data_IF_198861388659
#
_entry.id   IF_198861388659
#
_cell.length_a   1.000
_cell.length_b   1.000
_cell.length_c   1.000
_cell.angle_alpha   90.00
_cell.angle_beta   90.00
_cell.angle_gamma   90.00
#
_symmetry.space_group_name_H-M   'P 1'
#
loop_
_entity.id
_entity.type
_entity.pdbx_description
1 polymer ?
#
# COMPACT_ATOMS: atom_id res chain seq x y z
N UNK A 1 3.88 -18.24 12.78
CA UNK A 1 4.34 -16.72 11.92
C UNK A 1 3.25 -16.61 10.27
N UNK A 2 3.74 -15.96 9.92
CA UNK A 2 2.77 -15.62 8.81
C UNK A 2 3.35 -16.29 7.48
N UNK A 3 2.46 -17.26 6.76
CA UNK A 3 3.29 -18.05 5.80
C UNK A 3 3.83 -17.31 4.30
N UNK A 4 3.18 -16.02 4.75
CA UNK A 4 3.96 -15.16 3.37
C UNK A 4 4.94 -13.99 3.57
N UNK A 5 5.47 -13.39 2.74
CA UNK A 5 6.40 -11.92 2.86
C UNK A 5 5.58 -11.53 1.34
N UNK A 6 5.73 -9.73 2.11
CA UNK A 6 4.56 -8.94 0.82
C UNK A 6 6.02 -8.56 0.12
N UNK A 7 5.87 -7.92 -1.13
CA UNK A 7 6.44 -7.29 -1.87
C UNK A 7 5.87 -6.34 -2.46
N UNK A 8 6.13 -5.31 -2.43
CA UNK A 8 5.10 -3.85 -3.82
C UNK A 8 6.59 -3.71 -4.50
N UNK A 9 6.81 -4.49 -5.69
CA UNK A 9 7.76 -4.10 -6.82
C UNK A 9 7.46 -2.93 -7.61
N UNK A 10 8.20 -1.96 -7.30
CA UNK A 10 8.08 -1.30 -8.89
C UNK A 10 9.09 -1.36 -9.84
N UNK A 11 8.18 -1.18 -11.04
CA UNK A 11 9.14 -1.56 -12.27
C UNK A 11 9.28 -0.28 -13.10
N UNK A 12 9.18 0.80 -13.07
CA UNK A 12 8.98 1.83 -13.63
C UNK A 12 8.93 2.79 -12.39
N UNK A 13 9.57 4.13 -12.69
CA UNK A 13 9.23 5.41 -12.27
C UNK A 13 8.40 5.68 -13.44
N UNK A 14 7.94 5.54 -14.60
CA UNK A 14 7.42 6.57 -15.42
C UNK A 14 5.47 6.42 -14.71
N UNK A 15 5.16 8.01 -15.24
CA UNK A 15 3.79 8.26 -14.58
C UNK A 15 2.91 8.80 -15.75
N UNK A 16 1.80 8.72 -16.24
CA UNK A 16 0.73 9.54 -16.90
C UNK A 16 0.21 10.76 -16.07
N UNK A 17 0.57 10.85 -14.77
CA UNK A 17 -0.49 11.57 -13.90
C UNK A 17 0.73 12.06 -13.02
N UNK A 18 0.74 13.51 -12.67
CA UNK A 18 1.37 14.01 -11.85
C UNK A 18 0.21 14.53 -10.67
N UNK A 19 0.20 13.41 -9.49
CA UNK A 19 -1.20 13.34 -8.38
C UNK A 19 -0.06 14.26 -7.48
N UNK A 20 -1.09 15.22 -6.86
CA UNK A 20 -0.19 16.09 -5.85
C UNK A 20 -0.07 15.13 -4.42
N UNK A 21 -0.58 14.28 -4.67
CA UNK A 21 -0.27 13.33 -3.28
C UNK A 21 1.13 12.37 -3.03
N UNK A 22 1.50 12.41 -4.11
CA UNK A 22 2.31 11.44 -4.73
C UNK A 22 3.24 11.52 -4.19
N UNK A 23 3.94 10.03 -3.59
CA UNK A 23 5.04 9.78 -2.92
C UNK A 23 6.65 9.96 -3.57
N UNK A 24 6.22 9.62 -4.95
CA UNK A 24 7.51 9.83 -6.32
C UNK A 24 7.54 11.67 -6.57
N UNK A 25 8.80 11.86 -6.78
CA UNK A 25 9.45 13.24 -7.54
C UNK A 25 9.82 12.64 -8.92
N UNK A 26 10.38 11.55 -8.66
CA UNK A 26 10.16 11.40 -10.70
C UNK A 26 9.54 10.31 -11.16
N UNK A 27 9.38 10.70 -12.31
CA UNK A 27 8.36 10.08 -13.13
C UNK A 27 8.96 9.84 -14.95
N UNK A 28 10.09 9.55 -14.43
CA UNK A 28 10.93 9.11 -15.68
C UNK A 28 11.67 7.64 -15.61
N UNK A 29 11.64 7.17 -16.69
CA UNK A 29 12.13 5.60 -17.13
C UNK A 29 13.80 5.61 -16.82
N UNK A 30 14.43 6.61 -16.95
CA UNK A 30 15.95 6.49 -16.60
C UNK A 30 16.03 5.51 -15.69
N UNK A 31 15.24 5.21 -14.98
CA UNK A 31 15.81 4.31 -13.83
C UNK A 31 15.56 2.80 -14.68
N UNK A 32 14.60 2.77 -15.46
CA UNK A 32 14.49 1.49 -16.15
C UNK A 32 15.59 0.32 -16.25
N UNK A 33 15.24 -0.59 -15.57
CA UNK A 33 16.33 -1.75 -15.68
C UNK A 33 15.64 -2.63 -17.14
N UNK A 34 16.64 -3.25 -17.75
CA UNK A 34 16.25 -4.49 -18.77
C UNK A 34 15.32 -5.57 -18.08
N UNK A 35 14.22 -6.09 -18.75
CA UNK A 35 13.98 -6.97 -18.14
C UNK A 35 14.48 -8.28 -17.62
N UNK A 36 15.64 -8.88 -18.43
CA UNK A 36 17.17 -9.51 -17.55
C UNK A 36 17.01 -9.45 -16.47
N UNK A 37 17.65 -8.18 -16.26
CA UNK A 37 18.10 -7.91 -15.02
C UNK A 37 16.70 -8.00 -13.72
N UNK A 38 15.86 -7.97 -14.25
CA UNK A 38 14.16 -8.03 -13.98
C UNK A 38 13.99 -9.51 -13.31
N UNK A 39 14.57 -10.18 -14.07
CA UNK A 39 14.41 -11.59 -13.94
C UNK A 39 15.62 -11.93 -13.11
N UNK A 40 17.23 -11.30 -13.10
CA UNK A 40 18.00 -11.55 -11.96
C UNK A 40 17.05 -11.21 -9.78
N UNK A 41 16.53 -9.91 -10.77
CA UNK A 41 15.71 -9.82 -9.07
C UNK A 41 14.86 -10.99 -8.65
N UNK A 42 14.08 -11.16 -9.75
CA UNK A 42 12.90 -11.92 -8.90
C UNK A 42 13.46 -13.53 -8.78
N UNK A 43 14.55 -13.75 -9.53
CA UNK A 43 15.36 -15.14 -9.06
C UNK A 43 16.24 -15.00 -7.64
N UNK A 44 16.68 -13.56 -6.94
CA UNK A 44 16.91 -13.52 -5.92
C UNK A 44 15.97 -13.10 -5.15
N UNK A 45 14.83 -12.91 -4.95
CA UNK A 45 13.48 -12.55 -4.27
C UNK A 45 13.28 -14.51 -4.40
N UNK A 46 13.12 -15.28 -5.34
CA UNK A 46 12.74 -16.49 -5.24
C UNK A 46 13.64 -17.74 -3.98
N UNK A 47 14.86 -17.24 -4.28
CA UNK A 47 16.23 -17.81 -3.77
C UNK A 47 15.90 -17.78 -2.00
N UNK A 48 15.53 -16.01 -1.67
CA UNK A 48 15.53 -15.42 -0.32
C UNK A 48 13.85 -16.35 0.09
N UNK A 49 12.95 -16.54 -0.68
CA UNK A 49 11.61 -16.94 -0.28
C UNK A 49 11.69 -18.78 0.26
N UNK A 50 12.29 -19.20 -0.80
CA UNK A 50 12.45 -20.51 -0.63
C UNK A 50 13.64 -21.12 0.88
N UNK A 51 14.73 -20.13 1.33
CA UNK A 51 15.62 -20.65 2.11
C UNK A 51 14.42 -20.05 3.66
N UNK A 52 13.65 -19.30 3.44
CA UNK A 52 12.50 -18.77 4.57
C UNK A 52 11.39 -20.02 4.86
N UNK A 53 11.25 -20.64 3.75
CA UNK A 53 9.67 -21.54 3.92
C UNK A 53 8.70 -20.37 3.45
N UNK A 54 8.74 -19.46 2.47
CA UNK A 54 8.05 -18.55 2.78
C UNK A 54 6.60 -18.68 1.26
N UNK A 55 5.91 -18.11 1.09
CA UNK A 55 4.77 -17.52 0.03
C UNK A 55 5.33 -16.04 -0.31
N UNK A 56 4.91 -15.77 -1.83
CA UNK A 56 5.10 -14.27 -2.13
C UNK A 56 3.72 -13.94 -2.02
N UNK A 57 3.31 -12.75 -1.76
CA UNK A 57 2.00 -11.75 -2.20
C UNK A 57 3.24 -10.62 -2.46
N UNK A 58 2.61 -10.90 -3.76
CA UNK A 58 3.16 -9.32 -4.61
C UNK A 58 2.48 -8.32 -5.39
N UNK A 59 2.41 -7.38 -5.00
CA UNK A 59 1.98 -5.90 -6.19
C UNK A 59 3.12 -5.46 -6.80
N UNK A 60 2.80 -5.85 -7.85
CA UNK A 60 3.48 -5.21 -9.41
C UNK A 60 3.00 -3.51 -9.09
N UNK A 61 3.80 -3.04 -9.57
CA UNK A 61 2.99 -1.31 -9.20
C UNK A 61 4.44 -0.52 -10.08
N UNK A 62 4.69 1.25 -10.07
CA UNK A 62 5.67 1.86 -10.67
C UNK A 62 4.84 3.39 -10.32
N UNK A 63 5.10 4.03 -11.17
CA UNK A 63 4.72 5.46 -11.45
C UNK A 63 3.42 4.95 -11.88
N UNK A 64 3.16 3.98 -13.03
CA UNK A 64 1.93 3.23 -13.94
C UNK A 64 2.84 2.40 -14.73
N UNK A 65 2.60 1.33 -14.06
CA UNK A 65 3.42 -0.24 -14.20
C UNK A 65 3.29 -0.33 -16.06
N UNK A 66 2.38 -0.35 -16.72
CA UNK A 66 1.68 -0.38 -18.18
C UNK A 66 2.54 0.72 -19.13
N UNK A 67 3.31 1.66 -18.75
CA UNK A 67 4.25 2.23 -18.88
C UNK A 67 5.55 1.45 -19.63
N UNK A 68 5.99 0.15 -18.45
CA UNK A 68 6.84 0.35 -18.40
C UNK A 68 6.84 -0.95 -20.18
N UNK A 69 7.97 -0.79 -20.87
CA UNK A 69 8.14 -1.99 -22.44
C UNK A 69 7.67 -3.30 -21.73
N UNK A 70 8.35 -3.97 -21.09
CA UNK A 70 8.00 -5.37 -20.87
C UNK A 70 7.52 -5.72 -19.64
N UNK A 71 6.35 -4.95 -19.47
CA UNK A 71 5.13 -5.03 -18.31
C UNK A 71 4.51 -6.64 -18.60
N UNK A 72 4.31 -7.25 -19.60
CA UNK A 72 3.82 -8.22 -19.92
C UNK A 72 4.59 -9.51 -19.63
N UNK A 73 5.86 -9.63 -20.20
CA UNK A 73 6.87 -10.72 -19.76
C UNK A 73 7.07 -10.55 -18.25
N UNK A 74 7.17 -9.64 -17.58
CA UNK A 74 7.06 -9.56 -15.98
C UNK A 74 5.78 -10.25 -15.10
N UNK A 75 4.97 -10.10 -16.01
CA UNK A 75 3.55 -10.98 -15.60
C UNK A 75 3.55 -11.89 -15.47
N UNK A 76 4.30 -12.57 -16.90
CA UNK A 76 4.63 -13.92 -17.43
C UNK A 76 5.21 -14.92 -16.35
N UNK A 77 6.72 -13.95 -16.04
CA UNK A 77 7.49 -14.62 -15.24
C UNK A 77 7.04 -14.78 -13.96
N UNK A 78 6.52 -13.87 -13.59
CA UNK A 78 5.86 -14.37 -11.87
C UNK A 78 4.98 -14.82 -11.52
N UNK A 79 4.22 -15.06 -12.49
CA UNK A 79 2.63 -15.90 -12.87
C UNK A 79 3.12 -17.54 -13.15
N UNK A 80 4.78 -17.35 -13.66
CA UNK A 80 5.24 -18.90 -14.00
C UNK A 80 5.75 -19.90 -12.36
N UNK A 81 6.26 -19.04 -11.51
CA UNK A 81 6.84 -19.01 -9.81
C UNK A 81 5.50 -19.62 -9.44
N UNK A 82 6.10 -20.56 -8.43
CA UNK A 82 5.10 -21.65 -7.70
C UNK A 82 5.30 -21.10 -6.35
N UNK A 83 6.30 -19.93 -6.11
CA UNK A 83 6.64 -19.61 -4.95
C UNK A 83 5.75 -18.26 -4.55
N UNK A 84 4.69 -17.68 -5.88
CA UNK A 84 3.64 -16.73 -5.77
C UNK A 84 2.19 -17.43 -5.20
N UNK A 85 1.96 -16.70 -4.01
CA UNK A 85 0.39 -17.00 -3.57
C UNK A 85 -0.31 -15.93 -4.25
N UNK A 86 -0.52 -14.67 -4.18
CA UNK A 86 -0.98 -13.37 -4.61
C UNK A 86 -0.22 -12.79 -5.58
N UNK A 87 -1.03 -11.66 -6.05
CA UNK A 87 -0.57 -11.24 -7.52
C UNK A 87 -1.25 -10.17 -7.19
N UNK A 88 -0.98 -8.83 -7.40
CA UNK A 88 -1.62 -7.77 -7.42
C UNK A 88 -1.30 -6.67 -9.02
N UNK A 89 -2.19 -6.28 -9.35
CA UNK A 89 -1.25 -5.02 -10.22
C UNK A 89 -2.25 -3.67 -9.23
N UNK A 90 -1.17 -2.45 -9.29
CA UNK A 90 -1.27 -1.62 -8.77
C UNK A 90 -1.37 -0.39 -9.61
N UNK A 91 -2.34 0.32 -10.46
CA UNK A 91 -2.41 1.21 -11.25
C UNK A 91 -3.52 2.01 -10.79
N UNK A 92 -3.39 3.12 -11.69
CA UNK A 92 -4.24 4.52 -12.09
C UNK A 92 -5.57 4.50 -12.83
N UNK A 93 -5.07 3.46 -13.60
CA UNK A 93 -6.52 2.44 -14.33
C UNK A 93 -6.60 3.03 -15.70
N UNK A 94 -5.83 3.95 -16.54
CA UNK A 94 -6.12 5.14 -17.44
C UNK A 94 -5.50 3.88 -18.81
N UNK A 95 -4.49 2.76 -18.61
CA UNK A 95 -4.61 2.25 -19.43
C UNK A 95 -5.11 0.80 -19.50
N UNK A 96 -5.87 0.81 -19.10
CA UNK A 96 -6.93 -0.45 -19.09
C UNK A 96 -7.97 -0.25 -20.08
N UNK A 97 -7.57 -0.82 -21.70
CA UNK A 97 -7.81 -0.73 -22.47
C UNK A 97 -8.51 -2.14 -23.04
N UNK A 98 -8.93 -2.30 -24.27
CA UNK A 98 -9.64 -3.45 -24.79
C UNK A 98 -8.20 -4.39 -25.06
N UNK A 99 -6.90 -4.23 -25.38
CA UNK A 99 -5.77 -4.63 -25.91
C UNK A 99 -4.99 -5.10 -24.31
N UNK A 100 -5.15 -4.37 -23.50
CA UNK A 100 -4.84 -4.51 -22.05
C UNK A 100 -5.47 -5.48 -21.29
N UNK A 101 -6.57 -5.29 -20.68
CA UNK A 101 -8.14 -6.33 -20.36
C UNK A 101 -7.71 -7.65 -21.24
N UNK A 102 -7.83 -7.94 -22.77
CA UNK A 102 -7.50 -9.42 -23.05
C UNK A 102 -6.40 -10.00 -22.86
N UNK A 103 -5.20 -9.35 -22.52
CA UNK A 103 -3.84 -9.95 -22.18
C UNK A 103 -4.18 -10.18 -20.39
N UNK A 104 -4.61 -9.51 -19.97
CA UNK A 104 -4.77 -9.79 -18.65
C UNK A 104 -6.13 -10.82 -18.27
N UNK A 105 -6.89 -11.12 -18.85
CA UNK A 105 -7.58 -12.36 -18.84
C UNK A 105 -6.88 -13.50 -18.77
N UNK A 106 -5.78 -13.78 -19.34
CA UNK A 106 -4.72 -14.84 -19.62
C UNK A 106 -4.77 -14.91 -17.80
N UNK A 107 -4.92 -14.35 -16.66
CA UNK A 107 -4.45 -14.28 -15.90
C UNK A 107 -5.91 -14.07 -14.71
N UNK A 108 -6.46 -15.37 -14.59
CA UNK A 108 -8.05 -14.60 -13.59
C UNK A 108 -7.50 -14.48 -12.49
N UNK A 109 -6.54 -15.10 -11.76
CA UNK A 109 -6.50 -15.08 -10.75
C UNK A 109 -5.99 -13.34 -9.71
N UNK A 110 -5.31 -13.06 -10.84
CA UNK A 110 -4.32 -11.47 -10.71
C UNK A 110 -5.96 -10.50 -10.35
N UNK A 111 -5.32 -9.90 -9.29
CA UNK A 111 -6.09 -8.71 -8.37
C UNK A 111 -5.76 -7.78 -8.81
N UNK A 112 -6.46 -6.54 -10.02
CA UNK A 112 -6.41 -5.28 -10.42
C UNK A 112 -6.65 -4.15 -8.78
N UNK A 113 -5.86 -3.94 -8.53
CA UNK A 113 -6.07 -2.59 -7.77
C UNK A 113 -5.97 -1.26 -7.91
N UNK A 114 -7.49 -0.23 -7.94
CA UNK A 114 -7.24 1.03 -8.57
C UNK A 114 -7.38 1.79 -8.06
N UNK A 115 -6.10 2.67 -7.81
CA UNK A 115 -5.33 3.72 -6.72
C UNK A 115 -6.88 4.68 -6.74
N UNK A 116 -7.14 5.37 -6.16
CA UNK A 116 -8.22 6.96 -6.06
C UNK A 116 -7.52 7.64 -4.87
N UNK A 117 -7.99 8.65 -4.48
CA UNK A 117 -7.91 9.50 -3.78
C UNK A 117 -9.83 10.57 -3.71
N UNK A 118 -10.50 10.20 -4.39
CA UNK A 118 -11.91 10.57 -4.59
C UNK A 118 -12.54 10.23 -5.75
N UNK A 119 -13.81 9.74 -5.22
CA UNK A 119 -14.99 8.90 -6.07
C UNK A 119 -15.69 10.16 -6.40
N UNK A 120 -15.44 11.51 -6.29
CA UNK A 120 -16.58 12.66 -6.64
C UNK A 120 -15.32 13.55 -7.48
N UNK A 121 -15.97 14.20 -8.58
CA UNK A 121 -15.10 14.55 -9.70
C UNK A 121 -13.69 16.02 -8.86
N UNK A 122 -15.02 16.82 -7.93
CA UNK A 122 -14.09 17.62 -7.54
C UNK A 122 -12.58 17.15 -6.63
N UNK A 123 -12.73 16.15 -5.76
CA UNK A 123 -11.66 15.52 -4.51
C UNK A 123 -10.53 14.76 -5.15
N UNK A 124 -11.46 14.04 -6.72
CA UNK A 124 -10.80 13.04 -7.45
C UNK A 124 -9.73 14.31 -8.09
N UNK A 125 -10.05 15.05 -8.91
CA UNK A 125 -8.82 15.98 -9.83
C UNK A 125 -8.47 16.75 -8.98
N UNK A 126 -8.74 17.15 -7.91
CA UNK A 126 -7.75 18.26 -6.70
C UNK A 126 -6.22 17.10 -6.84
N UNK A 127 -6.37 15.93 -6.47
CA UNK A 127 -5.57 14.94 -6.33
C UNK A 127 -4.92 14.73 -7.74
N UNK A 128 -5.32 14.27 -8.69
CA UNK A 128 -4.95 13.34 -9.73
C UNK A 128 -4.80 14.62 -11.23
N UNK A 129 -5.68 15.61 -10.99
CA UNK A 129 -5.54 16.78 -12.40
C UNK A 129 -6.66 17.35 -12.90
N UNK A 130 -6.52 18.52 -13.12
CA UNK A 130 -8.26 18.81 -13.90
C UNK A 130 -8.11 18.40 -14.93
N UNK A 131 -9.58 17.41 -14.92
CA UNK A 131 -10.06 17.41 -16.77
C UNK A 131 -9.91 15.10 -16.45
N UNK A 132 -9.13 14.97 -15.59
CA UNK A 132 -8.83 13.33 -15.55
C UNK A 132 -10.30 12.63 -14.92
N UNK A 133 -10.89 12.84 -14.08
CA UNK A 133 -11.79 12.39 -13.67
C UNK A 133 -12.97 11.63 -14.55
N UNK A 134 -12.99 12.77 -15.86
CA UNK A 134 -13.96 11.53 -16.97
C UNK A 134 -13.53 10.02 -17.92
N UNK A 135 -11.96 10.12 -17.28
CA UNK A 135 -11.06 9.02 -17.78
C UNK A 135 -11.14 8.25 -16.49
N UNK A 136 -11.38 8.22 -15.41
CA UNK A 136 -11.46 7.43 -14.41
C UNK A 136 -12.46 6.82 -14.09
N UNK A 137 -13.90 7.82 -14.98
CA UNK A 137 -15.65 7.20 -14.95
C UNK A 137 -15.45 5.89 -15.80
N UNK A 138 -14.60 6.89 -17.09
CA UNK A 138 -14.50 5.56 -18.14
C UNK A 138 -14.02 4.53 -17.78
N UNK A 139 -12.77 4.15 -17.56
CA UNK A 139 -12.27 3.00 -16.41
C UNK A 139 -13.04 2.38 -15.77
N UNK A 140 -13.93 2.71 -14.65
CA UNK A 140 -14.94 2.55 -13.75
C UNK A 140 -15.97 1.42 -14.86
N UNK A 141 -16.66 1.76 -15.70
CA UNK A 141 -17.44 1.38 -16.55
C UNK A 141 -16.87 0.21 -17.38
N UNK A 142 -15.61 0.60 -17.86
CA UNK A 142 -14.62 -1.17 -18.46
C UNK A 142 -14.78 -2.21 -16.98
N UNK A 143 -13.99 -1.75 -16.00
CA UNK A 143 -14.06 -2.71 -15.05
C UNK A 143 -15.18 -3.41 -14.63
N UNK A 144 -16.57 -2.99 -14.45
CA UNK A 144 -17.54 -3.01 -14.10
C UNK A 144 -18.20 -3.92 -14.73
N UNK A 145 -17.86 -4.00 -16.23
CA UNK A 145 -18.20 -5.49 -17.04
C UNK A 145 -17.40 -6.89 -16.94
N UNK A 146 -16.39 -6.49 -16.24
CA UNK A 146 -15.62 -7.68 -15.90
C UNK A 146 -15.49 -8.15 -14.52
N UNK A 147 -15.26 -9.47 -14.42
CA UNK A 147 -15.23 -10.58 -13.48
C UNK A 147 -13.63 -10.10 -13.03
N UNK A 148 -12.92 -9.44 -12.93
CA UNK A 148 -11.76 -9.47 -12.61
C UNK A 148 -11.62 -9.34 -10.86
N UNK A 149 -10.92 -10.08 -10.24
CA UNK A 149 -11.04 -9.32 -8.62
C UNK A 149 -10.62 -8.41 -8.86
N UNK A 150 -10.70 -7.01 -8.00
CA UNK A 150 -10.91 -5.53 -8.11
C UNK A 150 -11.18 -5.37 -6.48
N UNK A 151 -9.68 -4.29 -6.32
CA UNK A 151 -9.85 -3.84 -5.04
C UNK A 151 -9.88 -2.12 -5.36
N UNK A 152 -10.59 -1.57 -4.93
CA UNK A 152 -10.31 0.05 -4.52
C UNK A 152 -8.99 0.20 -3.90
N UNK A 153 -7.86 1.47 -3.95
CA UNK A 153 -7.34 1.79 -2.96
C UNK A 153 -7.62 2.93 -2.73
N UNK A 154 -7.77 3.70 -1.48
CA UNK A 154 -8.52 4.71 -0.97
C UNK A 154 -7.14 5.32 -0.30
N UNK A 155 -5.86 6.00 -1.01
CA UNK A 155 -5.29 7.07 0.08
C UNK A 155 -6.38 8.23 0.78
N UNK A 156 -6.45 7.90 2.42
CA UNK A 156 -6.91 8.59 3.22
C UNK A 156 -6.08 9.93 3.64
N UNK A 157 -6.78 11.39 3.31
CA UNK A 157 -6.44 12.75 3.79
C UNK A 157 -6.96 13.51 4.59
N UNK A 158 -6.92 14.48 5.30
CA UNK A 158 -7.96 15.30 5.93
C UNK A 158 -8.99 15.75 4.73
N UNK A 159 -8.64 16.33 3.63
CA UNK A 159 -9.59 16.99 2.61
C UNK A 159 -10.51 15.91 2.14
N UNK A 160 -10.25 14.63 1.79
CA UNK A 160 -10.97 14.05 1.41
C UNK A 160 -11.96 12.51 2.26
N UNK A 161 -11.84 12.88 3.68
CA UNK A 161 -12.27 11.93 4.47
C UNK A 161 -13.30 11.83 4.69
N UNK A 162 -14.46 12.91 4.54
CA UNK A 162 -15.86 12.48 4.17
C UNK A 162 -16.43 11.73 3.01
N UNK A 163 -15.34 11.51 2.18
CA UNK A 163 -16.04 10.20 0.88
C UNK A 163 -15.79 8.87 1.48
N UNK A 164 -15.43 8.90 2.84
CA UNK A 164 -15.57 7.45 2.99
C UNK A 164 -16.58 6.39 3.25
N UNK A 165 -18.04 7.44 3.72
CA UNK A 165 -19.35 6.77 4.06
C UNK A 165 -20.01 6.29 2.45
N UNK A 166 -19.52 7.09 1.62
CA UNK A 166 -19.88 6.93 0.04
C UNK A 166 -19.37 5.81 -0.67
N UNK A 167 -17.82 5.02 -0.21
CA UNK A 167 -16.58 4.65 -0.99
C UNK A 167 -17.45 3.12 -0.91
N UNK A 168 -18.45 2.39 -0.16
CA UNK A 168 -19.34 1.64 0.19
C UNK A 168 -20.42 1.19 -1.33
N UNK A 169 -21.01 2.32 -1.07
CA UNK A 169 -22.02 2.15 -2.36
C UNK A 169 -21.46 2.72 -3.64
N UNK A 170 -20.35 3.48 -3.84
CA UNK A 170 -19.22 3.37 -4.85
C UNK A 170 -18.73 1.72 -5.61
N UNK A 171 -18.38 1.12 -4.74
CA UNK A 171 -17.89 -0.01 -4.72
C UNK A 171 -18.99 -1.20 -5.15
N UNK A 172 -20.15 -1.16 -4.70
CA UNK A 172 -21.25 -1.83 -4.95
C UNK A 172 -21.75 -1.05 -6.49
N UNK A 173 -21.42 -0.29 -7.08
CA UNK A 173 -22.04 0.40 -7.99
C UNK A 173 -20.85 -0.45 -9.30
N UNK A 174 -19.75 -0.50 -8.65
CA UNK A 174 -19.07 -0.66 -10.03
C UNK A 174 -17.97 -2.05 -9.37
N UNK A 175 -19.14 -2.73 -8.92
CA UNK A 175 -18.46 -4.64 -8.61
C UNK A 175 -16.93 -4.47 -8.07
N UNK A 176 -16.61 -3.85 -7.52
CA UNK A 176 -15.77 -3.96 -6.19
C UNK A 176 -15.41 -5.05 -5.27
N UNK A 177 -14.87 -5.98 -5.07
CA UNK A 177 -15.16 -6.94 -3.93
C UNK A 177 -14.67 -6.64 -2.78
N UNK A 178 -13.50 -5.49 -3.07
CA UNK A 178 -12.65 -5.25 -1.47
C UNK A 178 -12.55 -3.41 -1.94
N UNK A 179 -12.09 -3.12 -0.58
CA UNK A 179 -11.07 -1.69 -0.61
C UNK A 179 -10.44 -1.66 0.21
N UNK A 180 -9.39 -0.67 0.41
CA UNK A 180 -8.19 -0.50 1.01
C UNK A 180 -8.32 0.71 1.44
N UNK A 181 -8.43 0.93 2.44
CA UNK A 181 -7.94 2.39 3.12
C UNK A 181 -6.66 2.40 3.71
N UNK A 182 -5.60 3.28 3.19
CA UNK A 182 -4.28 3.84 3.43
C UNK A 182 -4.38 5.11 3.89
N UNK A 183 -3.55 5.72 5.35
CA UNK A 183 -3.05 6.69 5.63
C UNK A 183 -2.19 7.60 4.43
N UNK A 184 -2.28 8.81 4.12
CA UNK A 184 -1.16 9.64 3.18
C UNK A 184 -0.31 9.70 4.30
N UNK A 185 0.74 9.96 3.40
CA UNK A 185 2.41 10.33 4.20
C UNK A 185 2.73 11.17 3.40
N UNK A 186 3.25 12.00 3.79
CA UNK A 186 3.51 13.36 2.76
C UNK A 186 5.12 13.28 2.68
N UNK A 187 5.21 12.52 1.11
CA UNK A 187 6.73 12.39 0.69
C UNK A 187 6.42 12.69 -0.79
N UNK A 188 7.67 12.86 -1.64
CA UNK A 188 7.75 13.43 -2.70
C UNK A 188 6.58 14.72 -3.43
N UNK A 189 5.94 14.66 -4.16
CA UNK A 189 5.08 15.81 -4.16
C UNK A 189 4.37 16.13 -3.68
N UNK A 190 3.71 14.62 -2.44
CA UNK A 190 2.88 14.90 -1.32
C UNK A 190 3.69 15.93 -0.54
N UNK A 191 4.40 16.21 -0.38
CA UNK A 191 4.84 17.17 0.95
C UNK A 191 4.34 18.37 0.91
N UNK A 192 4.23 19.07 -0.62
CA UNK A 192 3.25 20.49 -0.44
C UNK A 192 2.06 20.16 -0.13
N UNK A 193 1.55 19.33 0.58
CA UNK A 193 0.36 18.87 0.73
C UNK A 193 0.38 18.21 2.35
N UNK A 194 1.57 18.68 2.88
CA UNK A 194 1.83 17.98 4.38
C UNK A 194 0.48 18.00 5.53
N UNK A 195 -0.66 19.23 4.97
CA UNK A 195 -1.16 20.05 6.13
C UNK A 195 -2.55 19.11 5.90
N UNK A 196 -2.43 17.92 5.43
CA UNK A 196 -3.73 17.73 4.80
C UNK A 196 -3.14 16.01 4.96
N UNK A 197 -2.42 15.91 6.02
CA UNK A 197 -2.11 14.49 6.92
C UNK A 197 -3.46 14.33 7.81
N UNK A 198 -4.54 13.13 7.85
CA UNK A 198 -5.96 12.59 8.80
C UNK A 198 -5.05 13.48 10.34
N UNK A 199 -5.97 14.03 10.79
CA UNK A 199 -5.59 14.25 12.31
C UNK A 199 -6.09 13.14 12.78
N UNK A 200 -6.11 12.72 13.86
CA UNK A 200 -6.11 11.56 14.80
C UNK A 200 -7.80 11.52 15.07
N UNK A 201 -8.29 12.24 15.51
CA UNK A 201 -9.87 12.57 15.79
C UNK A 201 -10.86 12.03 14.14
N UNK A 202 -10.20 12.69 13.16
CA UNK A 202 -10.86 12.49 11.81
C UNK A 202 -10.45 10.79 11.47
N UNK A 203 -9.10 10.20 11.70
CA UNK A 203 -9.08 9.08 11.60
C UNK A 203 -9.68 7.71 12.40
N UNK A 204 -10.29 8.29 13.26
CA UNK A 204 -11.01 7.44 14.77
C UNK A 204 -12.15 7.72 13.78
N UNK A 205 -13.07 8.67 13.52
CA UNK A 205 -14.18 8.66 13.36
C UNK A 205 -14.29 7.47 12.01
N UNK A 206 -13.34 7.92 11.14
CA UNK A 206 -13.07 7.11 9.42
C UNK A 206 -13.44 5.36 10.08
N UNK A 207 -12.34 4.57 11.05
CA UNK A 207 -12.68 3.38 11.45
C UNK A 207 -13.93 3.04 12.36
N UNK A 208 -14.21 3.76 13.18
CA UNK A 208 -15.79 4.00 13.88
C UNK A 208 -16.98 3.34 12.09
N UNK A 209 -16.92 4.56 11.32
CA UNK A 209 -17.66 4.09 10.47
C UNK A 209 -17.52 2.80 9.45
N UNK A 210 -16.19 2.29 9.61
CA UNK A 210 -15.98 1.27 8.69
C UNK A 210 -16.44 0.15 10.04
N UNK A 211 -16.38 -0.10 10.87
CA UNK A 211 -16.88 -0.84 11.79
C UNK A 211 -18.42 -0.99 12.09
N UNK A 212 -18.83 0.28 11.95
CA UNK A 212 -20.58 0.62 11.56
C UNK A 212 -21.27 -0.77 10.62
N UNK A 213 -20.50 -0.19 9.66
CA UNK A 213 -20.60 -0.80 8.46
C UNK A 213 -20.28 -2.27 8.06
N UNK A 214 -19.83 -2.75 9.02
CA UNK A 214 -19.30 -4.62 8.89
C UNK A 214 -20.00 -4.97 10.15
N UNK A 215 -21.03 -4.33 10.74
CA UNK A 215 -21.56 -5.15 11.93
C UNK A 215 -20.74 -5.10 13.12
N UNK A 216 -20.09 -4.35 13.36
CA UNK A 216 -18.76 -4.43 14.42
C UNK A 216 -19.03 -3.59 15.12
N UNK A 217 -18.73 -3.59 16.66
CA UNK A 217 -18.69 -2.80 17.46
C UNK A 217 -17.11 -2.28 17.79
N UNK A 218 -16.78 -1.30 17.95
CA UNK A 218 -15.84 -0.24 17.87
C UNK A 218 -15.23 -0.47 19.32
N UNK A 219 -14.23 -0.99 18.92
CA UNK A 219 -13.04 -1.38 20.22
C UNK A 219 -11.79 -0.59 19.87
N UNK A 220 -11.10 0.30 20.56
CA UNK A 220 -9.90 0.80 20.51
C UNK A 220 -8.53 -0.26 20.74
N UNK A 221 -8.77 -1.25 21.83
CA UNK A 221 -7.77 -2.42 21.51
C UNK A 221 -7.27 -3.21 20.41
N UNK A 222 -9.00 -3.51 19.53
CA UNK A 222 -8.71 -4.01 18.36
C UNK A 222 -8.10 -3.16 17.12
N UNK A 223 -7.68 -1.82 17.08
CA UNK A 223 -7.40 -1.23 16.41
C UNK A 223 -6.12 -0.76 16.27
N UNK A 224 -5.38 -0.57 17.54
CA UNK A 224 -4.04 -0.90 17.85
C UNK A 224 -2.68 -0.95 17.16
N UNK A 225 -2.39 -1.90 16.80
CA UNK A 225 -1.92 -2.40 15.41
C UNK A 225 -1.64 -2.46 14.04
N UNK A 226 -2.52 -1.92 13.58
CA UNK A 226 -3.46 -1.40 12.23
C UNK A 226 -2.96 -0.17 11.78
N UNK A 227 -2.52 -0.03 10.48
CA UNK A 227 -2.20 1.44 10.09
C UNK A 227 -2.89 1.52 8.94
N UNK A 228 -4.05 0.45 8.11
CA UNK A 228 -4.97 0.72 7.09
C UNK A 228 -6.04 -0.18 7.51
N UNK A 229 -6.63 -0.66 6.86
CA UNK A 229 -7.86 -1.48 6.74
C UNK A 229 -8.17 -2.21 5.50
N UNK A 230 -8.62 -3.36 5.20
CA UNK A 230 -9.28 -3.41 4.26
C UNK A 230 -11.14 -4.08 3.97
N UNK A 231 -11.93 -3.84 3.94
CA UNK A 231 -12.96 -4.10 3.54
C UNK A 231 -13.45 -4.62 2.52
N UNK A 232 -13.45 -6.48 2.74
CA UNK A 232 -14.21 -7.23 1.85
C UNK A 232 -15.84 -7.46 1.35
N UNK A 233 -16.25 -7.10 0.57
CA UNK A 233 -17.81 -6.99 0.27
C UNK A 233 -18.39 -8.52 -0.13
N UNK A 234 -19.16 -8.93 0.68
CA UNK A 234 -19.66 -10.50 0.40
C UNK A 234 -21.40 -10.12 0.36
N UNK A 235 -21.86 -11.61 0.01
CA UNK A 235 -23.22 -11.36 0.10
C UNK A 235 -23.65 -11.59 1.10
N UNK A 236 -23.10 -11.77 1.95
CA UNK A 236 -23.41 -12.23 3.64
C UNK A 236 -23.17 -11.56 4.26
N UNK A 237 -22.16 -10.58 4.06
CA UNK A 237 -21.73 -9.22 4.94
C UNK A 237 -20.78 -8.31 4.37
N UNK A 238 -20.41 -7.12 5.19
CA UNK A 238 -18.62 -6.98 4.89
C UNK A 238 -18.31 -7.56 5.91
N UNK A 239 -16.79 -7.83 5.66
CA UNK A 239 -15.55 -8.15 6.64
C UNK A 239 -14.58 -6.94 7.29
N UNK A 240 -14.32 -6.99 7.88
CA UNK A 240 -12.93 -5.86 8.39
C UNK A 240 -12.08 -6.64 8.63
N UNK A 241 -10.30 -6.26 7.68
CA UNK A 241 -9.28 -6.63 8.31
C UNK A 241 -8.85 -5.66 8.43
N UNK A 242 -7.67 -5.56 9.54
CA UNK A 242 -6.44 -4.83 10.06
C UNK A 242 -5.27 -4.85 9.37
N UNK A 243 -4.51 -3.89 8.89
CA UNK A 243 -3.59 -4.21 8.07
C UNK A 243 -2.37 -3.65 9.31
N UNK A 244 -1.11 -4.36 9.99
CA UNK A 244 -0.28 -3.75 10.81
C UNK A 244 1.08 -3.56 9.48
N UNK A 245 1.96 -3.10 10.33
CA UNK A 245 3.40 -2.34 9.39
C UNK A 245 3.92 -3.71 9.05
N UNK A 246 4.63 -4.13 7.94
CA UNK A 246 5.14 -4.73 7.06
C UNK A 246 7.09 -4.73 7.45
N UNK A 247 7.46 -3.18 7.84
CA UNK A 247 8.68 -3.04 8.42
C UNK A 247 9.24 -3.80 9.20
N UNK A 248 10.41 -4.41 8.36
CA UNK A 248 11.63 -5.67 9.44
C UNK A 248 10.64 -7.11 9.66
N UNK A 249 9.06 -7.37 9.50
CA UNK A 249 8.44 -8.38 9.27
C UNK A 249 8.33 -9.32 8.97
N UNK A 250 7.31 -8.73 7.52
CA UNK A 250 6.78 -9.23 6.57
C UNK A 250 6.73 -9.02 5.23
N UNK A 251 7.80 -7.87 4.82
CA UNK A 251 7.84 -7.29 3.66
C UNK A 251 8.47 -5.86 3.44
N UNK A 252 8.70 -6.16 2.16
CA UNK A 252 9.47 -4.73 1.93
C UNK A 252 9.14 -4.13 0.11
N UNK A 253 9.89 -3.14 -0.01
CA UNK A 253 9.63 -2.86 -1.42
C UNK A 253 10.46 -2.39 -2.29
N UNK A 254 11.16 -2.88 -3.69
CA UNK A 254 11.90 -3.08 -4.60
C UNK A 254 11.44 -2.40 -5.76
N UNK A 255 12.28 -0.73 -5.68
CA UNK A 255 12.51 0.21 -7.29
C UNK A 255 13.27 -0.23 -8.37
N UNK A 256 12.54 0.49 -9.09
CA UNK A 256 13.00 0.13 -11.03
C UNK A 256 14.44 -0.31 -11.13
N UNK A 257 15.45 0.17 -10.03
CA UNK A 257 16.97 -0.13 -10.21
C UNK A 257 17.13 -1.11 -9.33
N UNK A 258 16.47 -2.08 -8.76
CA UNK A 258 16.97 -2.85 -7.89
C UNK A 258 17.16 -2.26 -6.34
N UNK A 259 16.97 -0.98 -5.86
CA UNK A 259 17.00 -0.81 -4.91
C UNK A 259 15.84 -1.10 -3.57
N UNK A 260 16.30 -2.03 -2.20
CA UNK A 260 15.53 -2.56 -1.60
C UNK A 260 15.47 -1.48 -0.37
N UNK A 261 14.23 -0.30 -0.21
CA UNK A 261 13.44 0.20 0.79
C UNK A 261 12.37 -0.67 1.94
N UNK A 262 12.83 -0.35 2.89
CA UNK A 262 12.04 -0.92 4.06
C UNK A 262 10.27 -1.13 3.80
N UNK A 263 9.45 -0.43 2.72
CA UNK A 263 8.28 -0.04 2.86
C UNK A 263 8.14 1.16 1.84
N UNK A 264 7.42 0.80 0.77
CA UNK A 264 7.05 1.98 -0.39
C UNK A 264 7.36 3.36 -0.09
N UNK A 265 6.90 3.47 0.81
CA UNK A 265 6.52 5.36 1.52
C UNK A 265 7.24 5.37 2.73
N UNK A 266 8.70 4.79 3.01
CA UNK A 266 10.08 4.69 3.79
C UNK A 266 10.99 4.98 2.83
N UNK A 267 11.91 6.25 1.72
CA UNK A 267 12.51 6.40 1.08
C UNK A 267 14.12 6.41 1.67
N UNK A 268 14.42 4.74 2.50
CA UNK A 268 15.66 4.70 3.21
C UNK A 268 16.11 3.30 2.10
N UNK A 269 17.00 3.49 1.40
CA UNK A 269 17.65 2.65 0.72
C UNK A 269 18.03 1.84 1.33
N UNK A 270 17.95 -0.04 1.97
CA UNK A 270 18.35 -0.89 2.82
C UNK A 270 19.40 -1.69 1.98
N UNK A 271 19.54 -1.69 0.83
CA UNK A 271 20.67 -2.73 -0.24
C UNK A 271 20.27 -2.53 -1.46
N UNK A 272 20.89 -3.41 -2.42
CA UNK A 272 20.25 -3.49 -3.88
C UNK A 272 20.33 -4.65 -4.21
N UNK A 273 19.49 -5.09 -4.95
CA UNK A 273 19.86 -6.66 -5.51
C UNK A 273 20.26 -7.34 -6.45
N UNK A 274 20.63 -6.27 -7.72
CA UNK A 274 21.71 -6.85 -8.20
C UNK A 274 23.34 -6.68 -7.70
N UNK A 275 22.98 -6.75 -6.52
CA UNK A 275 24.62 -6.05 -6.02
C UNK A 275 24.62 -7.13 -5.17
N UNK A 276 23.31 -7.22 -3.83
CA UNK A 276 23.66 -8.27 -2.74
C UNK A 276 22.18 -9.60 -2.64
N UNK A 277 22.72 -10.52 -1.66
CA UNK A 277 21.52 -11.47 -2.05
C UNK A 277 20.36 -10.53 -0.79
N UNK A 278 18.80 -11.25 -1.30
CA UNK A 278 18.14 -10.45 -0.03
C UNK A 278 18.27 -11.35 1.30
N UNK A 279 18.53 -12.03 1.37
CA UNK A 279 18.72 -12.55 2.90
C UNK A 279 20.01 -11.81 3.39
N UNK A 280 20.89 -11.01 2.60
CA UNK A 280 22.08 -10.61 3.62
C UNK A 280 21.63 -9.08 3.52
N UNK A 281 20.21 -8.74 3.08
CA UNK A 281 19.39 -7.32 3.46
C UNK A 281 18.76 -7.66 4.08
N UNK A 282 18.17 -8.26 4.11
CA UNK A 282 17.02 -8.75 5.21
C UNK A 282 17.85 -8.86 6.77
N UNK A 283 18.59 -9.51 7.03
CA UNK A 283 19.27 -10.04 8.19
C UNK A 283 20.07 -8.64 8.49
N UNK A 284 21.53 -7.90 8.18
CA UNK A 284 22.15 -6.97 8.11
C UNK A 284 21.75 -5.71 7.73
N UNK A 285 20.48 -5.53 7.65
CA UNK A 285 20.21 -3.75 7.27
C UNK A 285 20.08 -3.06 8.59
N UNK A 286 20.63 -2.40 9.21
CA UNK A 286 20.73 -1.45 10.29
C UNK A 286 19.21 -0.92 10.79
N UNK A 287 18.74 -0.15 9.45
CA UNK A 287 17.81 0.40 9.33
C UNK A 287 16.46 -1.01 9.74
N UNK A 288 16.59 -2.31 9.32
CA UNK A 288 15.43 -3.39 9.55
C UNK A 288 15.88 -3.36 11.05
N UNK A 289 16.83 -3.74 11.85
CA UNK A 289 17.49 -4.47 12.62
C UNK A 289 16.84 -3.42 13.96
N UNK A 290 17.00 -1.77 13.78
CA UNK A 290 16.72 -0.80 14.86
C UNK A 290 14.83 -0.86 14.69
N UNK A 291 14.78 -1.12 13.94
CA UNK A 291 12.98 -0.77 13.37
C UNK A 291 12.50 -2.23 14.08
N UNK A 292 13.09 -3.25 14.26
CA UNK A 292 12.68 -4.42 15.09
C UNK A 292 12.80 -4.66 16.46
N UNK A 293 13.47 -3.60 17.07
CA UNK A 293 13.72 -3.70 18.39
C UNK A 293 12.87 -2.37 19.07
N UNK A 294 11.78 -2.43 19.64
CA UNK A 294 11.19 -1.33 20.52
C UNK A 294 11.72 -0.27 21.34
N UNK A 295 13.07 -1.55 22.06
CA UNK A 295 13.99 -0.23 22.86
C UNK A 295 14.42 1.21 21.79
N UNK A 296 14.62 0.43 20.39
CA UNK A 296 15.05 1.61 20.05
C UNK A 296 14.42 2.75 19.39
N UNK A 297 12.90 2.43 19.60
CA UNK A 297 11.92 3.10 18.99
C UNK A 297 11.82 4.53 20.24
N UNK A 298 10.88 6.01 20.41
CA UNK A 298 10.97 6.81 20.80
C UNK A 298 9.34 6.90 20.87
N UNK A 299 9.32 8.03 21.94
CA UNK A 299 8.13 8.42 22.32
C UNK A 299 6.89 7.15 23.41
N UNK A 300 5.57 7.16 23.10
CA UNK A 300 4.63 5.96 23.27
C UNK A 300 4.57 4.65 22.21
N UNK A 301 6.18 4.71 21.33
CA UNK A 301 6.18 3.38 20.62
C UNK A 301 7.67 2.68 21.34
N UNK A 302 8.23 3.65 22.26
CA UNK A 302 9.12 2.79 23.21
C UNK A 302 8.24 2.35 24.32
N UNK A 303 8.71 0.92 24.92
CA UNK A 303 8.02 -0.09 25.95
C UNK A 303 6.27 -0.06 25.24
N UNK A 304 6.11 -0.37 24.36
CA UNK A 304 4.63 -0.11 24.06
C UNK A 304 3.91 -1.68 24.62
N UNK A 305 2.82 -2.01 24.88
CA UNK A 305 2.51 -2.99 25.46
C UNK A 305 2.09 -3.77 23.71
N UNK A 306 2.00 -3.40 23.18
CA UNK A 306 1.30 -4.36 21.65
C UNK A 306 2.72 -4.43 21.18
N UNK A 307 2.47 -6.33 21.17
CA UNK A 307 4.14 -6.72 20.66
C UNK A 307 4.32 -6.59 19.01
N UNK A 308 3.99 -6.51 18.51
CA UNK A 308 3.67 -6.70 17.34
C UNK A 308 3.78 -5.40 16.46
N UNK A 309 3.78 -4.33 17.30
CA UNK A 309 3.27 -2.98 16.98
C UNK A 309 4.65 -2.43 17.08
N UNK A 310 5.64 -1.77 15.84
CA UNK A 310 6.27 -0.69 15.49
C UNK A 310 5.70 0.56 15.31
N UNK A 311 4.07 0.77 15.16
CA UNK A 311 3.98 2.17 14.75
C UNK A 311 4.64 2.42 13.56
N UNK A 312 3.77 3.82 12.19
CA UNK A 312 4.23 3.62 11.19
C UNK A 312 5.57 4.62 11.06
N UNK A 313 6.79 3.97 11.17
CA UNK A 313 7.82 4.33 10.67
C UNK A 313 7.73 5.03 9.28
N UNK A 314 7.22 5.16 8.09
CA UNK A 314 7.52 5.90 7.06
C UNK A 314 6.62 7.28 7.58
N UNK A 315 5.96 7.65 8.19
CA UNK A 315 5.26 8.81 8.98
C UNK A 315 5.83 8.99 9.88
N UNK A 316 6.68 8.83 10.58
CA UNK A 316 7.76 9.06 11.91
C UNK A 316 8.74 9.68 10.86
N UNK A 317 8.97 9.06 10.22
CA UNK A 317 10.35 9.48 9.14
C UNK A 317 9.60 10.65 8.35
N UNK A 318 8.42 10.40 7.38
CA UNK A 318 8.36 11.46 6.65
C UNK A 318 8.25 13.23 7.76
N UNK A 319 7.91 12.81 8.87
CA UNK A 319 7.48 14.10 9.95
C UNK A 319 8.59 14.88 10.41
N UNK A 320 9.60 13.85 10.96
CA UNK A 320 10.57 14.22 11.81
C UNK A 320 12.14 13.67 11.15
N UNK A 321 12.23 13.36 10.47
CA UNK A 321 13.45 13.20 9.52
C UNK A 321 14.11 11.81 10.55
N UNK A 322 13.07 11.25 11.02
CA UNK A 322 13.63 10.17 12.22
C UNK A 322 12.81 9.04 12.36
N UNK A 323 12.93 7.63 11.65
CA UNK A 323 12.25 7.11 11.72
C UNK A 323 11.98 6.17 13.17
N UNK A 324 12.72 6.51 13.89
CA UNK A 324 12.15 5.65 15.63
C UNK A 324 11.48 6.62 15.90
N UNK A 325 10.97 7.90 15.99
CA UNK A 325 10.27 8.52 16.37
C UNK A 325 8.88 7.73 16.56
N UNK A 326 7.82 8.39 17.42
CA UNK A 326 6.50 7.92 17.66
C UNK A 326 6.00 8.22 16.21
N UNK A 327 4.32 7.42 16.29
CA UNK A 327 3.31 7.16 15.53
C UNK A 327 2.32 8.37 15.86
N UNK A 328 2.61 9.68 15.49
CA UNK A 328 1.56 10.42 15.44
C UNK A 328 -0.27 9.87 15.59
N UNK A 329 -0.72 9.12 14.72
CA UNK A 329 -1.54 8.38 14.53
C UNK A 329 -1.96 6.80 15.38
N UNK A 330 -1.22 7.01 16.09
CA UNK A 330 -1.33 5.99 17.21
C UNK A 330 -2.56 6.68 17.89
N UNK A 331 -3.67 5.52 18.47
CA UNK A 331 -5.04 5.51 19.30
C UNK A 331 -4.62 6.00 20.60
N UNK A 332 -3.73 5.61 21.36
CA UNK A 332 -2.70 5.83 22.24
C UNK A 332 -2.84 7.51 22.44
N UNK A 333 -2.52 8.09 21.82
CA UNK A 333 -2.77 9.58 21.58
C UNK A 333 -3.88 10.60 21.52
N UNK A 334 -4.69 9.50 21.90
CA UNK A 334 -6.26 10.17 21.34
C UNK A 334 -6.88 10.28 22.09
N UNK A 335 -6.95 11.67 22.47
CA UNK A 335 -7.77 12.16 24.01
C UNK A 335 -9.15 12.04 24.36
N UNK A 336 -9.60 11.92 23.07
CA UNK A 336 -11.06 11.59 23.01
C UNK A 336 -11.55 9.97 23.97
N UNK A 337 -11.03 9.34 23.83
CA UNK A 337 -10.68 7.80 24.48
C UNK A 337 -10.37 8.19 26.19
N UNK A 338 -11.05 8.67 26.94
CA UNK A 338 -11.04 8.88 28.03
C UNK A 338 -11.12 7.68 28.49
N UNK A 339 -10.42 6.59 28.80
CA UNK A 339 -10.58 4.82 29.49
C UNK A 339 -9.77 4.04 28.84
N UNK A 340 -8.51 3.96 28.39
CA UNK A 340 -7.50 2.99 28.06
C UNK A 340 -6.85 2.73 29.02
N UNK A 341 -6.81 3.39 30.32
CA UNK A 341 -5.73 2.82 31.45
C UNK A 341 -6.74 2.54 32.07
N UNK A 342 -7.77 1.02 32.05
CA UNK A 342 -8.41 0.70 32.89
C UNK A 342 -7.72 -1.49 33.10
N UNK A 343 -6.90 -1.62 32.92
CA UNK A 343 -6.02 -2.91 33.20
C UNK A 343 -4.55 -2.55 34.18
N UNK A 344 -4.67 -2.44 35.06
CA UNK A 344 -3.35 -2.51 35.93
C UNK A 344 -2.95 -4.22 35.64
#
# INVERSE_FOLDING_TARGET
>A
MDETFHIQWHITNSCNLRCTHCYQENFTSEKDISFEFLKEIFTNIENFLKEKNKKLVLDLTGGEIFLYKDWKKIIELVFSSEIVNKIGIITNGFFLNDSTMKFLKNFPEMEIKISTEGIEKEIYEFYRGKGNFKKFTEVMEILKSTNFNKTLMFTITENNSEQIEKIFDFCRQYNFSKFIIERFIPLGNGKEIKKDIVKIDTWCKIIKILFENCGLEFNIADVLPYRGFMVEMKNEGNFLYGASCIVGRDGMAIMPEGDVYPCRRFPLKIGNLLQQKLSDIWENSSVLNLSRDKKNLKGICKGCIIDDCVGCRALAYSLKNDFLEEDILCFFNWKGGKNVNGTK
#
